data_IF_596154200302
#
_entry.id   IF_596154200302
#
_cell.length_a   1.000
_cell.length_b   1.000
_cell.length_c   1.000
_cell.angle_alpha   90.00
_cell.angle_beta   90.00
_cell.angle_gamma   90.00
#
_symmetry.space_group_name_H-M   'P 1'
#
loop_
_entity.id
_entity.type
_entity.pdbx_description
1 polymer ?
#
# COMPACT_ATOMS: atom_id res chain seq x y z
N UNK A 1 -39.37 7.70 -15.92
CA UNK A 1 -38.52 8.24 -16.82
C UNK A 1 -38.58 6.95 -17.55
N UNK A 2 -38.72 6.39 -18.48
CA UNK A 2 -38.56 5.61 -19.79
C UNK A 2 -37.56 5.67 -20.08
N UNK A 3 -36.44 4.92 -20.14
CA UNK A 3 -34.92 4.60 -19.87
C UNK A 3 -34.70 4.18 -21.47
N UNK A 4 -35.86 3.47 -21.68
CA UNK A 4 -35.81 2.81 -23.20
C UNK A 4 -35.61 3.61 -24.51
N UNK A 5 -36.84 5.16 -24.12
CA UNK A 5 -36.46 5.84 -25.38
C UNK A 5 -35.20 6.65 -25.14
N UNK A 6 -34.63 6.86 -24.16
CA UNK A 6 -32.75 7.74 -24.28
C UNK A 6 -32.44 6.67 -25.11
N UNK A 7 -32.31 5.18 -24.77
CA UNK A 7 -31.45 4.33 -25.26
C UNK A 7 -31.37 4.81 -27.02
N UNK A 8 -32.35 4.84 -27.44
CA UNK A 8 -32.37 4.70 -28.79
C UNK A 8 -32.04 6.22 -29.99
N UNK A 9 -32.12 7.00 -29.08
CA UNK A 9 -31.47 8.55 -29.69
C UNK A 9 -29.87 8.57 -29.46
N UNK A 10 -29.19 7.61 -28.45
CA UNK A 10 -27.59 7.67 -28.51
C UNK A 10 -27.24 6.28 -29.84
N UNK A 11 -25.67 6.85 -29.71
CA UNK A 11 -25.04 5.77 -30.33
C UNK A 11 -24.73 4.44 -29.81
N UNK A 12 -24.22 3.19 -30.30
CA UNK A 12 -24.00 2.19 -29.59
C UNK A 12 -22.66 2.53 -28.10
N UNK A 13 -22.02 3.43 -28.54
CA UNK A 13 -20.98 3.97 -27.82
C UNK A 13 -21.07 4.64 -26.72
N UNK A 14 -21.67 5.77 -27.18
CA UNK A 14 -22.36 6.35 -25.60
C UNK A 14 -23.54 5.61 -24.77
N UNK A 15 -23.85 4.74 -25.20
CA UNK A 15 -24.73 3.67 -24.52
C UNK A 15 -23.62 2.94 -23.35
N UNK A 16 -22.76 2.25 -24.19
CA UNK A 16 -21.59 1.41 -23.59
C UNK A 16 -20.51 2.29 -22.45
N UNK A 17 -20.59 3.47 -22.87
CA UNK A 17 -19.72 4.43 -21.34
C UNK A 17 -20.73 4.82 -20.99
N UNK A 18 -22.04 5.31 -20.71
CA UNK A 18 -23.06 4.91 -19.53
C UNK A 18 -23.56 3.82 -19.06
N UNK A 19 -23.10 2.93 -19.69
CA UNK A 19 -23.08 1.69 -18.14
C UNK A 19 -21.81 1.47 -18.13
N UNK A 20 -20.63 1.98 -18.55
CA UNK A 20 -19.50 1.57 -17.44
C UNK A 20 -19.50 2.77 -16.19
N UNK A 21 -19.55 4.24 -17.02
CA UNK A 21 -20.16 5.15 -16.18
C UNK A 21 -21.01 4.94 -15.03
N UNK A 22 -22.30 4.07 -15.25
CA UNK A 22 -22.45 3.46 -13.70
C UNK A 22 -22.04 2.80 -13.08
N UNK A 23 -21.73 1.65 -13.79
CA UNK A 23 -21.04 0.84 -13.35
C UNK A 23 -20.03 1.06 -12.22
N UNK A 24 -18.86 2.13 -12.85
CA UNK A 24 -17.98 2.84 -11.39
C UNK A 24 -18.57 3.38 -10.75
N UNK A 25 -19.20 3.78 -10.68
CA UNK A 25 -20.48 4.81 -9.81
C UNK A 25 -20.41 3.67 -8.45
N UNK A 26 -21.07 2.24 -8.46
CA UNK A 26 -21.12 1.16 -7.87
C UNK A 26 -20.15 1.39 -6.64
N UNK A 27 -20.33 0.85 -5.29
CA UNK A 27 -19.68 0.67 -3.95
C UNK A 27 -19.12 -0.65 -4.60
N UNK A 28 -17.72 -0.51 -4.13
CA UNK A 28 -16.86 -1.73 -4.59
C UNK A 28 -16.31 -1.50 -5.85
N UNK A 29 -16.47 -0.75 -6.68
CA UNK A 29 -16.11 -1.02 -7.78
C UNK A 29 -13.90 -0.88 -7.61
N UNK A 30 -13.41 -1.06 -8.54
CA UNK A 30 -12.42 -1.49 -8.67
C UNK A 30 -11.43 -1.94 -7.23
N UNK A 31 -12.36 -2.51 -6.53
CA UNK A 31 -11.64 -3.46 -5.43
C UNK A 31 -10.94 -4.39 -5.54
N UNK A 32 -10.13 -4.94 -5.74
CA UNK A 32 -9.80 -6.59 -5.39
C UNK A 32 -9.43 -7.07 -3.82
N UNK A 33 -10.24 -7.92 -3.61
CA UNK A 33 -10.12 -8.78 -2.27
C UNK A 33 -9.37 -9.69 -1.73
N UNK A 34 -8.75 -10.12 -0.81
CA UNK A 34 -7.94 -11.38 -0.71
C UNK A 34 -7.98 -11.29 0.86
N UNK A 35 -8.34 -13.09 1.33
CA UNK A 35 -8.46 -13.38 2.70
C UNK A 35 -7.15 -12.84 3.35
N UNK A 36 -6.79 -12.34 4.25
CA UNK A 36 -5.38 -12.00 5.01
C UNK A 36 -5.62 -11.54 6.59
N UNK A 37 -4.71 -11.64 7.29
CA UNK A 37 -4.48 -11.00 8.36
C UNK A 37 -3.93 -10.12 8.89
N UNK A 38 -4.41 -8.87 9.65
CA UNK A 38 -3.47 -7.83 10.00
C UNK A 38 -2.91 -7.64 11.16
N UNK A 39 -1.56 -7.05 11.02
CA UNK A 39 -0.90 -6.54 12.69
C UNK A 39 -0.64 -4.73 12.05
N UNK A 40 -1.54 -4.28 12.91
CA UNK A 40 -1.20 -2.93 12.95
C UNK A 40 -0.09 -2.58 14.41
N UNK A 41 1.24 -2.12 14.27
CA UNK A 41 2.01 -1.44 14.89
C UNK A 41 2.12 0.27 14.69
N UNK A 42 1.87 1.14 15.91
CA UNK A 42 2.41 2.60 15.95
C UNK A 42 3.41 3.11 16.45
N UNK A 43 4.49 3.75 16.35
CA UNK A 43 5.48 4.24 17.63
C UNK A 43 4.34 4.45 18.77
N UNK A 44 5.64 4.03 19.73
CA UNK A 44 5.30 4.22 21.46
C UNK A 44 4.64 5.50 21.79
N UNK A 45 5.47 6.78 21.18
CA UNK A 45 5.38 8.01 21.43
C UNK A 45 4.13 8.48 20.52
N UNK A 46 3.34 7.87 19.92
CA UNK A 46 2.11 7.82 19.04
C UNK A 46 0.77 7.52 19.92
N UNK A 47 1.26 6.41 20.19
CA UNK A 47 0.33 5.30 21.08
C UNK A 47 -0.11 6.39 22.46
N UNK A 48 1.12 7.23 22.99
CA UNK A 48 0.90 7.90 24.07
C UNK A 48 0.37 8.86 23.96
N UNK A 49 -0.03 9.30 22.88
CA UNK A 49 -0.35 11.29 22.32
C UNK A 49 0.91 11.92 22.88
N UNK A 50 2.25 11.16 22.61
CA UNK A 50 3.38 12.42 22.77
C UNK A 50 3.90 13.01 21.08
N UNK A 51 4.76 14.04 21.43
CA UNK A 51 5.45 14.72 20.35
C UNK A 51 6.52 13.69 19.76
N UNK A 52 6.57 13.44 18.57
CA UNK A 52 7.63 12.81 17.96
C UNK A 52 8.81 13.37 18.41
N UNK A 53 9.51 13.99 18.27
CA UNK A 53 10.70 14.35 18.81
C UNK A 53 11.19 14.14 20.63
N UNK A 54 9.79 13.79 21.32
CA UNK A 54 10.68 13.46 23.01
C UNK A 54 11.59 12.60 23.11
N UNK A 55 12.51 13.18 23.85
CA UNK A 55 13.49 12.41 23.58
C UNK A 55 13.55 11.19 24.73
N UNK A 56 14.43 10.27 24.64
CA UNK A 56 14.65 9.13 24.62
C UNK A 56 14.27 8.99 26.07
N UNK A 57 15.11 9.93 27.13
CA UNK A 57 14.75 9.68 28.41
C UNK A 57 13.52 9.26 29.06
N UNK A 58 12.54 10.28 28.57
CA UNK A 58 11.02 9.77 28.54
C UNK A 58 10.35 8.73 28.71
N UNK A 59 10.76 7.82 27.88
CA UNK A 59 10.18 6.76 28.21
C UNK A 59 10.70 5.12 28.82
N UNK A 60 11.99 5.60 29.68
CA UNK A 60 12.81 5.20 30.76
C UNK A 60 11.78 4.72 31.63
N UNK A 61 11.10 5.80 32.24
CA UNK A 61 10.31 6.37 33.49
C UNK A 61 8.69 5.42 33.37
N UNK A 62 8.96 5.29 32.41
CA UNK A 62 7.47 3.99 31.92
C UNK A 62 7.81 1.97 31.83
N UNK A 63 7.78 1.80 33.05
CA UNK A 63 8.26 0.52 32.94
C UNK A 63 6.69 -0.36 32.54
N UNK A 64 6.44 -0.81 31.37
CA UNK A 64 5.33 -1.00 30.64
C UNK A 64 5.63 -2.85 30.95
N UNK A 65 4.88 -3.83 31.89
CA UNK A 65 4.88 -4.79 32.02
C UNK A 65 4.31 -5.95 30.52
N UNK A 66 4.24 -5.36 29.57
CA UNK A 66 3.89 -5.93 28.52
C UNK A 66 4.09 -6.86 27.15
N UNK A 67 4.13 -7.85 27.14
CA UNK A 67 4.88 -8.69 26.03
C UNK A 67 4.80 -8.45 24.88
N UNK A 68 4.29 -6.86 24.33
CA UNK A 68 4.18 -6.99 23.19
C UNK A 68 5.10 -5.69 22.45
N UNK A 69 6.28 -5.48 23.27
CA UNK A 69 6.79 -4.72 22.88
C UNK A 69 8.47 -5.19 22.23
N UNK A 70 8.90 -4.78 21.26
CA UNK A 70 9.45 -5.71 20.42
C UNK A 70 11.17 -5.35 20.61
N UNK A 71 12.20 -5.67 21.50
CA UNK A 71 12.78 -4.93 21.92
C UNK A 71 13.97 -4.15 21.33
N UNK A 72 13.74 -4.17 19.62
CA UNK A 72 14.82 -3.11 18.93
C UNK A 72 13.46 -2.45 18.29
N UNK A 73 12.83 -1.94 18.12
CA UNK A 73 11.01 -1.58 17.77
C UNK A 73 10.85 -0.75 18.83
N UNK A 74 10.32 0.69 18.67
CA UNK A 74 10.36 1.30 19.39
C UNK A 74 8.34 1.54 18.89
N UNK A 75 8.02 0.61 18.80
CA UNK A 75 6.66 0.53 18.26
C UNK A 75 6.13 -0.59 18.99
N UNK A 76 4.53 -0.35 19.29
CA UNK A 76 3.50 -1.21 20.04
C UNK A 76 2.81 -1.64 19.06
N UNK A 77 2.25 -2.72 19.20
CA UNK A 77 0.77 -3.10 18.25
C UNK A 77 -0.35 -2.98 19.31
N UNK A 78 -1.12 -2.33 18.40
CA UNK A 78 -2.18 -1.39 18.30
C UNK A 78 -3.45 -2.65 17.85
N UNK A 79 -3.55 -3.20 16.78
CA UNK A 79 -3.97 -4.19 16.50
C UNK A 79 -3.69 -5.61 15.67
N UNK A 80 -4.29 -6.81 16.63
CA UNK A 80 -3.97 -7.77 15.90
C UNK A 80 -5.32 -8.66 15.33
N UNK A 81 -5.34 -8.76 14.46
CA UNK A 81 -6.33 -9.62 13.79
C UNK A 81 -6.00 -11.42 14.31
N UNK A 82 -7.38 -11.87 15.17
CA UNK A 82 -7.02 -13.06 15.82
C UNK A 82 -7.81 -13.85 14.79
N UNK A 83 -9.03 -13.41 13.91
CA UNK A 83 -9.67 -13.83 12.59
C UNK A 83 -9.26 -13.35 11.45
N UNK A 84 -9.77 -14.44 10.35
CA UNK A 84 -9.48 -13.85 9.20
C UNK A 84 -10.05 -13.25 8.46
N UNK A 85 -9.69 -12.00 8.09
CA UNK A 85 -10.40 -10.85 7.42
C UNK A 85 -10.08 -10.52 5.76
N UNK A 86 -10.17 -9.67 5.56
CA UNK A 86 -10.26 -9.42 4.29
C UNK A 86 -9.69 -8.11 3.79
N UNK A 87 -8.30 -7.86 2.62
CA UNK A 87 -8.03 -6.88 2.74
C UNK A 87 -8.32 -6.90 1.55
N UNK A 88 -9.04 -5.29 0.92
CA UNK A 88 -8.84 -4.71 -0.49
C UNK A 88 -8.42 -3.83 -0.85
N UNK A 89 -7.68 -4.26 -2.10
CA UNK A 89 -6.97 -2.57 -3.13
C UNK A 89 -7.33 -2.81 -4.11
N UNK A 90 -7.79 -1.05 -3.51
CA UNK A 90 -8.19 -0.14 -4.64
C UNK A 90 -7.88 1.35 -5.06
N UNK A 91 -8.50 1.92 -6.13
CA UNK A 91 -7.77 2.81 -6.76
C UNK A 91 -7.33 4.03 -5.37
N UNK A 92 -5.76 3.76 -5.71
CA UNK A 92 -5.80 4.97 -4.75
C UNK A 92 -5.66 4.56 -2.87
N UNK A 93 -5.90 3.15 -2.53
CA UNK A 93 -6.31 2.97 -1.13
C UNK A 93 -5.90 1.26 -0.76
N UNK A 94 -5.18 0.79 0.32
CA UNK A 94 -5.22 -0.48 0.83
C UNK A 94 -6.11 -0.41 1.68
N UNK A 95 -7.08 -1.04 2.00
CA UNK A 95 -8.30 -1.07 3.22
C UNK A 95 -8.59 -2.58 3.85
N UNK A 96 -8.39 -2.51 5.20
CA UNK A 96 -8.88 -3.82 5.84
C UNK A 96 -10.78 -3.77 5.72
N UNK A 97 -11.12 -4.90 5.55
CA UNK A 97 -12.92 -5.25 5.19
C UNK A 97 -13.39 -6.33 6.64
N UNK A 98 -14.57 -6.02 7.09
CA UNK A 98 -14.95 -6.97 7.54
C UNK A 98 -15.26 -8.15 6.66
N UNK A 99 -14.78 -9.14 7.20
CA UNK A 99 -15.72 -10.98 6.43
C UNK A 99 -17.15 -10.40 5.68
N UNK A 100 -17.50 -10.33 6.88
CA UNK A 100 -19.25 -10.60 7.09
C UNK A 100 -19.94 -9.81 6.65
N UNK A 101 -19.67 -8.30 6.66
CA UNK A 101 -20.51 -6.84 6.84
C UNK A 101 -19.87 -6.34 5.32
N UNK A 102 -18.83 -6.38 5.13
CA UNK A 102 -17.91 -5.93 3.82
C UNK A 102 -17.58 -4.62 4.62
N UNK A 103 -17.86 -4.23 5.71
CA UNK A 103 -17.22 -2.91 6.12
C UNK A 103 -16.22 -2.46 6.23
N UNK A 104 -15.63 -1.49 5.86
CA UNK A 104 -13.84 -1.11 6.29
C UNK A 104 -13.66 -0.19 7.71
N UNK A 105 -12.84 -1.43 8.46
CA UNK A 105 -12.39 -1.38 9.65
C UNK A 105 -11.06 -0.45 9.53
N UNK A 106 -10.56 -0.49 8.46
CA UNK A 106 -9.16 0.56 8.82
C UNK A 106 -9.01 1.05 7.31
N UNK A 107 -8.34 1.88 6.64
CA UNK A 107 -8.23 2.75 5.35
C UNK A 107 -6.82 3.14 5.64
N UNK A 108 -5.60 2.92 4.50
CA UNK A 108 -4.56 3.46 4.10
C UNK A 108 -4.39 3.73 2.40
N UNK A 109 -4.52 5.04 2.31
CA UNK A 109 -4.52 5.96 1.03
C UNK A 109 -2.82 5.82 0.82
N UNK A 110 -2.98 5.19 -0.46
CA UNK A 110 -1.15 5.38 -1.24
C UNK A 110 -0.51 6.28 -0.76
N UNK A 111 -0.65 7.59 -0.92
CA UNK A 111 0.18 8.61 -0.39
C UNK A 111 0.57 8.51 1.08
N UNK A 112 -0.29 7.76 1.96
CA UNK A 112 0.30 7.75 3.31
C UNK A 112 1.52 6.39 3.20
N UNK A 113 1.53 5.96 2.18
CA UNK A 113 2.50 4.81 2.39
C UNK A 113 3.73 5.08 2.14
N UNK A 114 4.95 5.13 2.40
CA UNK A 114 6.26 5.19 1.74
C UNK A 114 6.49 4.61 1.26
N UNK A 115 6.62 2.73 1.56
CA UNK A 115 6.88 1.99 1.02
C UNK A 115 6.55 0.59 1.52
N UNK A 116 6.59 -0.58 1.14
CA UNK A 116 6.53 -1.63 1.59
C UNK A 116 7.52 -2.69 1.08
N UNK A 117 7.32 -3.56 2.32
CA UNK A 117 8.18 -5.08 2.20
C UNK A 117 7.70 -5.95 2.20
N UNK A 118 8.31 -6.93 1.25
CA UNK A 118 7.34 -8.45 1.12
C UNK A 118 8.41 -9.28 1.38
N UNK A 119 8.03 -9.96 2.42
CA UNK A 119 8.75 -11.51 2.83
C UNK A 119 7.71 -12.70 2.79
N UNK A 120 8.66 -13.18 1.74
CA UNK A 120 8.27 -14.88 1.17
C UNK A 120 8.19 -15.97 1.92
N UNK A 121 8.96 -15.32 2.83
CA UNK A 121 9.35 -16.67 3.48
C UNK A 121 8.11 -17.20 4.48
N UNK A 122 7.19 -15.91 5.14
CA UNK A 122 6.61 -15.58 6.21
C UNK A 122 5.43 -15.28 5.55
N UNK A 123 5.06 -15.03 4.21
CA UNK A 123 3.91 -14.83 3.36
C UNK A 123 3.51 -13.96 4.04
N UNK A 124 4.20 -12.46 4.46
CA UNK A 124 3.79 -11.12 4.94
C UNK A 124 4.40 -9.88 3.82
N UNK A 125 3.30 -9.07 3.88
CA UNK A 125 3.32 -7.82 3.26
C UNK A 125 3.50 -6.50 4.24
N UNK A 126 4.49 -6.22 4.33
CA UNK A 126 4.78 -5.02 4.96
C UNK A 126 4.40 -3.57 4.96
N UNK A 127 3.37 -2.84 5.13
CA UNK A 127 3.17 -1.49 4.68
C UNK A 127 4.01 -0.71 5.70
N UNK A 128 4.98 0.24 5.16
CA UNK A 128 5.29 1.39 6.09
C UNK A 128 4.75 2.69 5.55
N UNK A 129 3.90 3.24 7.25
CA UNK A 129 3.35 4.45 7.07
C UNK A 129 3.74 5.68 7.24
N UNK A 130 3.92 6.74 6.84
CA UNK A 130 4.34 7.90 7.15
C UNK A 130 4.08 8.09 8.35
N UNK A 131 5.12 9.14 9.41
CA UNK A 131 4.33 9.62 10.71
C UNK A 131 3.65 10.79 10.43
N UNK A 132 2.68 10.50 11.38
CA UNK A 132 1.57 11.50 11.06
C UNK A 132 1.69 13.04 11.30
N UNK A 133 1.91 13.64 10.27
CA UNK A 133 2.59 14.97 10.22
C UNK A 133 2.22 15.50 11.36
N UNK A 134 3.25 16.18 12.68
CA UNK A 134 3.05 17.38 13.26
C UNK A 134 2.52 18.71 12.08
N UNK A 135 1.39 19.34 12.32
CA UNK A 135 1.57 20.47 11.49
C UNK A 135 2.81 21.68 11.78
N UNK A 136 3.01 22.13 10.92
CA UNK A 136 4.01 23.38 11.42
C UNK A 136 3.28 24.32 11.98
N UNK A 137 3.53 24.05 13.41
CA UNK A 137 3.29 25.21 14.32
C UNK A 137 4.49 26.61 14.16
N UNK A 138 3.71 27.66 13.15
CA UNK A 138 4.52 28.74 13.01
C UNK A 138 5.45 29.26 14.27
N UNK A 139 6.60 29.15 14.67
CA UNK A 139 7.27 29.39 15.75
C UNK A 139 8.40 31.08 14.86
N UNK A 140 8.52 31.78 15.42
CA UNK A 140 8.62 32.93 15.06
C UNK A 140 10.38 32.73 15.13
N UNK A 141 11.05 33.75 14.12
CA UNK A 141 12.24 33.96 14.21
C UNK A 141 13.05 34.18 15.71
N UNK A 142 14.15 33.20 15.43
CA UNK A 142 15.39 34.85 16.38
C UNK A 142 16.35 33.95 15.88
N UNK A 143 17.48 34.21 15.54
CA UNK A 143 19.07 33.83 14.74
C UNK A 143 20.03 33.25 15.75
N UNK A 144 20.39 32.61 16.04
CA UNK A 144 21.77 32.53 16.91
C UNK A 144 21.87 31.53 16.30
N UNK A 145 23.69 31.37 15.91
CA UNK A 145 24.50 30.39 16.39
C UNK A 145 24.74 29.36 15.59
N UNK A 146 25.69 28.76 14.86
CA UNK A 146 26.35 27.62 14.41
C UNK A 146 26.62 26.49 13.93
N UNK A 147 26.38 26.61 12.61
CA UNK A 147 26.97 25.26 11.57
C UNK A 147 27.79 23.56 12.70
N UNK A 148 27.31 23.47 12.28
CA UNK A 148 27.65 21.48 12.64
C UNK A 148 27.14 20.31 11.61
N UNK A 149 27.80 19.71 10.91
CA UNK A 149 27.16 18.79 9.89
C UNK A 149 26.78 17.63 10.43
N UNK A 150 25.34 17.74 9.84
CA UNK A 150 24.36 16.59 10.33
C UNK A 150 24.67 15.24 9.43
N UNK A 151 25.47 14.42 9.66
CA UNK A 151 26.15 13.02 9.07
C UNK A 151 24.45 12.47 9.06
N UNK A 152 23.73 12.34 8.29
CA UNK A 152 22.40 10.87 8.31
C UNK A 152 22.79 10.03 8.71
N UNK A 153 22.19 9.86 10.16
CA UNK A 153 21.96 8.61 10.73
C UNK A 153 20.41 8.01 10.35
N UNK A 154 20.57 6.42 10.07
CA UNK A 154 19.28 6.10 9.72
C UNK A 154 18.69 6.30 10.80
N UNK A 155 17.93 7.22 11.02
CA UNK A 155 16.43 7.28 11.65
C UNK A 155 15.74 6.03 11.92
N UNK A 156 15.32 5.54 12.83
CA UNK A 156 13.97 4.02 13.24
C UNK A 156 12.97 4.66 11.73
N UNK A 157 12.15 4.25 11.44
CA UNK A 157 10.99 4.95 11.10
C UNK A 157 10.22 5.57 12.12
N UNK A 158 9.78 6.33 12.01
CA UNK A 158 8.41 7.51 12.90
C UNK A 158 7.41 6.67 12.63
N UNK A 159 7.20 6.40 11.30
CA UNK A 159 5.82 5.69 10.78
C UNK A 159 5.15 4.37 11.72
N UNK A 160 3.84 4.53 11.44
CA UNK A 160 3.04 3.02 11.75
C UNK A 160 3.85 1.86 10.77
N UNK A 161 3.31 1.12 11.16
CA UNK A 161 3.61 -0.35 10.18
C UNK A 161 2.71 -1.40 10.43
N UNK A 162 2.04 -1.46 9.09
CA UNK A 162 0.69 -2.59 8.68
C UNK A 162 1.82 -3.84 8.29
N UNK A 163 1.39 -5.14 8.90
CA UNK A 163 1.50 -6.30 8.59
C UNK A 163 0.52 -7.05 7.62
N UNK A 164 0.45 -7.61 6.78
CA UNK A 164 -1.01 -8.16 5.97
C UNK A 164 -0.55 -9.60 5.82
N UNK A 165 -1.15 -10.36 6.34
CA UNK A 165 -0.22 -12.42 6.06
C UNK A 165 -1.60 -12.61 5.15
N UNK A 166 -1.42 -13.04 3.76
CA UNK A 166 -2.39 -13.23 2.79
C UNK A 166 -2.39 -14.80 3.07
N UNK A 167 -4.47 -15.37 3.41
CA UNK A 167 -4.27 -16.58 3.58
C UNK A 167 -4.96 -17.54 1.85
N UNK A 168 -4.07 -18.47 1.67
CA UNK A 168 -4.85 -18.90 0.39
C UNK A 168 -4.79 -18.45 -0.86
N UNK A 169 -3.36 -17.37 -0.78
CA UNK A 169 -2.73 -17.08 -1.24
C UNK A 169 -1.09 -15.91 -1.40
N UNK A 170 -0.39 -16.46 -2.43
CA UNK A 170 1.43 -15.85 -1.73
C UNK A 170 1.27 -14.43 -1.70
N UNK A 171 1.86 -14.21 -0.85
CA UNK A 171 1.91 -12.76 -0.51
C UNK A 171 2.47 -11.93 -1.80
N UNK A 172 3.09 -12.39 -3.06
CA UNK A 172 3.60 -11.62 -4.37
C UNK A 172 2.54 -11.21 -4.87
N UNK A 173 1.56 -12.45 -5.08
CA UNK A 173 0.09 -11.78 -5.75
C UNK A 173 -0.45 -10.62 -5.49
N UNK A 174 -0.77 -10.68 -3.95
CA UNK A 174 -0.99 -8.94 -3.27
C UNK A 174 -0.42 -7.92 -3.66
N UNK A 175 0.96 -8.08 -3.44
CA UNK A 175 2.15 -7.08 -3.82
C UNK A 175 1.99 -6.87 -5.10
N UNK A 176 1.79 -7.76 -5.97
CA UNK A 176 2.23 -7.12 -7.42
C UNK A 176 0.53 -6.48 -7.98
N UNK A 177 -0.55 -6.09 -7.27
CA UNK A 177 -1.84 -5.73 -7.27
C UNK A 177 -1.76 -4.74 -6.67
N UNK A 178 -1.00 -4.65 -5.15
CA UNK A 178 -0.89 -2.82 -5.14
C UNK A 178 0.28 -2.45 -5.98
N UNK A 179 1.25 -2.94 -6.23
CA UNK A 179 2.66 -2.40 -7.34
C UNK A 179 2.17 -2.02 -8.65
N UNK A 180 0.82 -3.07 -9.52
CA UNK A 180 0.06 -2.14 -10.27
C UNK A 180 -0.88 -0.90 -10.20
N UNK A 181 -1.56 -1.14 -9.34
CA UNK A 181 -2.01 -0.44 -8.98
C UNK A 181 -1.78 1.27 -8.79
N UNK A 182 -0.21 1.20 -7.91
CA UNK A 182 0.25 2.83 -7.71
C UNK A 182 0.90 2.63 -9.14
N UNK A 183 1.41 1.60 -10.10
CA UNK A 183 1.66 2.12 -11.23
C UNK A 183 0.65 3.22 -12.23
N UNK A 184 -0.61 2.42 -11.87
CA UNK A 184 -1.76 2.63 -12.80
C UNK A 184 -1.92 4.24 -12.87
N UNK A 185 -1.94 4.80 -11.04
CA UNK A 185 -2.03 5.66 -10.61
C UNK A 185 -0.85 6.94 -10.40
N UNK A 186 0.26 6.44 -11.34
CA UNK A 186 1.36 7.50 -12.01
C UNK A 186 0.58 7.97 -13.34
N UNK A 187 0.44 7.22 -14.09
CA UNK A 187 -0.21 7.47 -15.61
C UNK A 187 -1.01 8.74 -15.60
N UNK A 188 -0.81 9.73 -15.89
CA UNK A 188 -2.06 11.01 -16.23
C UNK A 188 -2.44 10.87 -17.95
N UNK A 189 -3.31 11.60 -18.15
CA UNK A 189 -3.45 11.29 -19.60
C UNK A 189 -2.26 12.47 -20.60
N UNK A 190 -2.10 13.19 -19.51
CA UNK A 190 -1.49 14.06 -19.64
C UNK A 190 0.20 14.27 -19.61
N UNK A 191 0.56 12.59 -19.18
CA UNK A 191 1.66 12.55 -18.88
C UNK A 191 2.17 10.97 -18.85
N UNK A 192 3.58 10.96 -19.42
CA UNK A 192 3.57 9.73 -19.89
C UNK A 192 2.78 8.60 -20.20
N UNK A 193 2.47 8.69 -21.55
CA UNK A 193 1.83 7.47 -22.15
C UNK A 193 2.85 6.28 -22.31
N UNK A 194 4.04 6.42 -22.85
CA UNK A 194 4.88 5.38 -22.82
C UNK A 194 4.45 4.63 -21.53
N UNK A 195 4.72 3.18 -21.92
CA UNK A 195 4.82 2.58 -20.78
C UNK A 195 6.48 2.45 -20.45
N UNK A 196 6.56 2.56 -19.00
CA UNK A 196 7.94 2.23 -18.38
C UNK A 196 7.66 0.82 -17.51
N UNK A 197 8.38 -0.04 -18.10
CA UNK A 197 8.51 -1.68 -17.83
C UNK A 197 9.20 -1.48 -16.85
N UNK A 198 10.34 -0.98 -16.92
CA UNK A 198 10.97 -1.10 -15.65
C UNK A 198 10.78 -0.59 -14.25
N UNK A 199 10.24 0.77 -14.61
CA UNK A 199 9.51 0.72 -13.23
C UNK A 199 8.32 0.17 -12.89
N UNK A 200 7.43 -0.97 -13.61
CA UNK A 200 6.43 -1.78 -13.55
C UNK A 200 7.21 -2.93 -12.83
N UNK A 201 8.08 -3.53 -13.08
CA UNK A 201 8.52 -4.55 -12.84
C UNK A 201 9.46 -4.28 -11.27
N UNK A 202 9.47 -3.02 -11.26
CA UNK A 202 10.30 -2.73 -9.98
C UNK A 202 9.31 -2.33 -9.15
N UNK A 203 7.90 -1.76 -8.94
CA UNK A 203 6.68 -2.17 -8.35
C UNK A 203 6.31 -3.31 -7.97
N UNK A 204 6.23 -4.36 -8.84
CA UNK A 204 5.76 -5.64 -8.81
C UNK A 204 6.00 -6.58 -8.01
N UNK A 205 7.83 -5.96 -7.86
CA UNK A 205 8.60 -6.98 -7.17
C UNK A 205 9.30 -7.93 -7.81
N UNK A 206 9.24 -7.95 -9.71
CA UNK A 206 9.58 -8.83 -10.53
C UNK A 206 11.16 -8.38 -11.26
N UNK A 207 12.00 -9.47 -11.23
CA UNK A 207 12.95 -9.06 -12.20
C UNK A 207 12.86 -8.91 -13.31
N UNK A 208 13.43 -8.14 -13.94
CA UNK A 208 13.26 -8.35 -15.38
C UNK A 208 13.90 -8.97 -16.08
N UNK A 209 14.60 -9.83 -15.59
CA UNK A 209 15.47 -10.88 -16.15
C UNK A 209 14.50 -12.14 -16.13
N UNK A 210 13.52 -11.92 -15.66
CA UNK A 210 12.58 -13.57 -15.42
C UNK A 210 11.49 -13.27 -16.84
N UNK A 211 11.37 -12.10 -17.34
CA UNK A 211 10.89 -11.95 -18.50
C UNK A 211 11.34 -12.36 -20.15
N UNK A 212 12.55 -12.19 -19.81
CA UNK A 212 13.32 -12.55 -20.79
C UNK A 212 13.39 -13.68 -21.39
N UNK A 213 13.85 -14.25 -20.08
CA UNK A 213 14.04 -16.13 -20.17
C UNK A 213 12.62 -16.78 -20.31
N UNK A 214 11.36 -16.06 -20.27
CA UNK A 214 9.80 -16.75 -20.63
C UNK A 214 9.91 -16.23 -22.06
N UNK A 215 9.95 -15.29 -22.86
CA UNK A 215 10.37 -15.44 -23.74
C UNK A 215 11.16 -15.89 -24.70
N UNK A 216 12.39 -16.22 -24.46
CA UNK A 216 13.16 -17.34 -24.93
C UNK A 216 12.66 -18.90 -25.46
N UNK A 217 12.20 -19.49 -24.07
CA UNK A 217 11.86 -20.77 -23.70
C UNK A 217 10.38 -20.68 -24.91
N UNK A 218 9.63 -19.64 -25.31
CA UNK A 218 8.55 -19.88 -26.38
C UNK A 218 9.07 -19.17 -27.84
N UNK A 219 10.14 -18.84 -28.23
CA UNK A 219 10.69 -18.67 -29.50
C UNK A 219 11.41 -20.00 -30.25
N UNK A 220 12.04 -20.99 -28.76
CA UNK A 220 12.64 -21.83 -29.44
C UNK A 220 11.90 -23.15 -29.79
N UNK A 221 10.82 -23.47 -29.33
CA UNK A 221 9.81 -24.13 -29.63
C UNK A 221 8.64 -24.39 -31.23
N UNK A 222 9.22 -23.28 -31.67
CA UNK A 222 8.57 -22.93 -33.42
C UNK A 222 9.72 -23.33 -34.83
N UNK A 223 10.97 -23.59 -34.45
CA UNK A 223 12.05 -24.48 -35.70
C UNK A 223 12.27 -25.48 -35.08
N UNK A 224 11.18 -26.33 -35.63
CA UNK A 224 11.64 -27.93 -35.45
C UNK A 224 10.55 -29.00 -36.57
N UNK A 225 10.39 -28.54 -37.88
CA UNK A 225 9.71 -29.16 -38.85
C UNK A 225 10.61 -30.41 -39.82
N UNK A 226 10.03 -31.70 -39.28
CA UNK A 226 11.15 -32.22 -40.52
C UNK A 226 10.83 -32.50 -42.15
N UNK A 227 11.78 -32.52 -42.78
CA UNK A 227 11.42 -32.48 -44.28
C UNK A 227 11.73 -34.55 -44.93
#
# INVERSE_FOLDING_TARGET
MDIRGRLTEMSALEVKLQYIGHWQQLTGNGIIYFVARFETSVPVATALGLPADTPDQAYRSLSFHSSHIHPNSRQVTISLSRRDEVVGIGNGRVARHDPSTGEIHAAWRLEMIQGWNVNRELNELVLMLAPAATSPTTTATSPDATRSQIVPSPSPSTGGRVVIRPIGVPVQKVSEVLGVNVFLSLRSPTKSQELDEALFYRLIGASPMKSLYANAVSATAATTLPR
#
